data_IF_106759565535
#
_entry.id   IF_106759565535
#
_cell.length_a   1.000
_cell.length_b   1.000
_cell.length_c   1.000
_cell.angle_alpha   90.00
_cell.angle_beta   90.00
_cell.angle_gamma   90.00
#
_symmetry.space_group_name_H-M   'P 1'
#
loop_
_entity.id
_entity.type
_entity.pdbx_description
1 polymer ?
#
# COMPACT_ATOMS: atom_id res chain seq x y z
N UNK A 1 11.05 -21.68 8.32
CA UNK A 1 10.08 -20.63 6.77
C UNK A 1 11.27 -21.22 5.77
N UNK A 2 10.79 -22.43 5.27
CA UNK A 2 11.60 -22.82 3.83
C UNK A 2 11.38 -22.86 2.55
N UNK A 3 9.52 -22.32 2.67
CA UNK A 3 8.61 -22.83 1.64
C UNK A 3 8.90 -21.36 1.28
N UNK A 4 8.81 -20.45 0.57
CA UNK A 4 9.14 -19.48 -0.51
C UNK A 4 10.37 -19.69 -1.12
N UNK A 5 9.90 -20.06 -2.82
CA UNK A 5 10.97 -20.11 -3.37
C UNK A 5 12.22 -18.66 -3.13
N UNK A 6 12.97 -18.34 -3.21
CA UNK A 6 14.18 -17.50 -3.48
C UNK A 6 13.11 -16.68 -3.98
N UNK A 7 12.64 -15.25 -3.47
CA UNK A 7 12.52 -13.94 -4.16
C UNK A 7 12.92 -13.74 -5.57
N UNK A 8 12.52 -13.05 -6.34
CA UNK A 8 13.60 -12.40 -7.41
C UNK A 8 14.07 -11.56 -7.38
N UNK A 9 15.15 -11.67 -6.46
CA UNK A 9 16.30 -10.56 -6.17
C UNK A 9 16.56 -9.98 -7.26
N UNK A 10 16.68 -10.10 -8.28
CA UNK A 10 17.77 -9.11 -9.64
C UNK A 10 16.78 -8.24 -9.71
N UNK A 11 15.17 -8.43 -9.61
CA UNK A 11 13.64 -7.16 -9.29
C UNK A 11 14.14 -5.92 -8.26
N UNK A 12 14.13 -7.13 -7.12
CA UNK A 12 14.53 -6.54 -5.82
C UNK A 12 15.96 -5.51 -6.23
N UNK A 13 17.09 -6.11 -6.00
CA UNK A 13 18.15 -5.65 -6.14
C UNK A 13 18.05 -4.38 -7.78
N UNK A 14 17.38 -4.41 -8.52
CA UNK A 14 17.13 -3.23 -9.84
C UNK A 14 16.44 -2.48 -8.89
N UNK A 15 15.08 -2.21 -8.12
CA UNK A 15 14.06 -1.84 -7.56
C UNK A 15 15.16 -0.96 -6.41
N UNK A 16 16.30 -1.31 -5.69
CA UNK A 16 16.91 -0.92 -4.39
C UNK A 16 17.74 -0.02 -5.61
N UNK A 17 18.63 -0.13 -6.36
CA UNK A 17 19.50 0.53 -7.63
C UNK A 17 18.72 1.67 -8.03
N UNK A 18 17.54 1.22 -8.31
CA UNK A 18 16.78 2.97 -9.17
C UNK A 18 16.16 3.52 -8.07
N UNK A 19 16.24 2.84 -6.53
CA UNK A 19 15.42 3.99 -5.52
C UNK A 19 16.82 4.94 -4.70
N UNK A 20 18.40 4.14 -4.70
CA UNK A 20 19.70 5.14 -4.11
C UNK A 20 20.01 5.55 -5.68
N UNK A 21 19.74 5.81 -6.81
CA UNK A 21 20.08 6.39 -7.96
C UNK A 21 18.88 7.75 -7.77
N UNK A 22 17.44 7.69 -7.23
CA UNK A 22 16.55 8.56 -7.20
C UNK A 22 17.02 9.12 -6.21
N UNK A 23 17.50 8.22 -4.36
CA UNK A 23 17.54 9.08 -3.49
C UNK A 23 19.00 10.17 -3.46
N UNK A 24 19.95 9.91 -4.56
CA UNK A 24 20.93 10.78 -4.52
C UNK A 24 20.66 11.83 -5.67
N UNK A 25 19.60 11.69 -6.89
CA UNK A 25 19.04 12.58 -7.52
C UNK A 25 18.31 13.78 -7.20
N UNK A 26 17.56 13.34 -6.26
CA UNK A 26 16.58 14.62 -5.66
C UNK A 26 17.71 15.47 -4.27
N UNK A 27 18.21 14.58 -3.89
CA UNK A 27 19.48 15.84 -2.85
C UNK A 27 20.46 16.26 -3.93
N UNK A 28 20.45 16.50 -5.21
CA UNK A 28 21.70 17.20 -5.90
C UNK A 28 21.65 18.94 -5.84
N UNK A 29 22.09 19.71 -5.57
CA UNK A 29 21.63 21.09 -5.26
C UNK A 29 21.44 21.98 -6.50
N UNK A 30 21.63 21.41 -7.47
CA UNK A 30 20.81 22.00 -9.03
C UNK A 30 19.72 21.61 -8.79
N UNK A 31 18.88 20.60 -8.42
CA UNK A 31 17.43 19.70 -8.36
C UNK A 31 16.81 20.78 -7.18
N UNK A 32 17.50 20.79 -6.07
CA UNK A 32 16.82 21.70 -4.90
C UNK A 32 16.71 22.88 -5.15
N UNK A 33 17.28 23.85 -6.14
CA UNK A 33 17.40 25.15 -6.44
C UNK A 33 16.45 25.39 -7.43
N UNK A 34 15.91 24.44 -8.11
CA UNK A 34 15.05 24.65 -8.77
C UNK A 34 13.43 24.05 -8.06
N UNK A 35 13.86 23.43 -6.99
CA UNK A 35 12.24 23.27 -5.77
C UNK A 35 12.57 24.60 -5.30
N UNK A 36 13.40 25.38 -5.13
CA UNK A 36 13.36 26.36 -4.81
C UNK A 36 12.91 27.93 -5.43
N UNK A 37 13.38 27.91 -6.82
CA UNK A 37 12.82 28.92 -7.79
C UNK A 37 10.92 28.68 -7.77
N UNK A 38 10.86 27.18 -8.65
CA UNK A 38 9.36 26.99 -8.26
C UNK A 38 8.22 27.20 -6.80
N UNK A 39 9.23 27.01 -5.74
CA UNK A 39 8.37 27.37 -4.56
C UNK A 39 8.44 29.46 -4.44
N UNK A 40 9.48 29.80 -5.12
CA UNK A 40 9.35 31.20 -5.17
C UNK A 40 8.74 32.17 -6.29
N UNK A 41 8.53 31.10 -7.43
CA UNK A 41 7.49 31.47 -8.63
C UNK A 41 6.31 31.44 -8.24
N UNK A 42 6.08 30.31 -7.25
CA UNK A 42 4.28 30.25 -6.86
C UNK A 42 3.76 31.03 -5.56
N UNK A 43 4.84 31.54 -4.55
CA UNK A 43 5.11 32.04 -3.50
C UNK A 43 4.53 33.35 -3.78
N UNK A 44 5.28 33.90 -4.58
CA UNK A 44 6.28 35.51 -4.66
C UNK A 44 6.86 36.24 -4.38
N UNK A 45 8.06 35.49 -3.51
CA UNK A 45 8.58 36.08 -2.38
C UNK A 45 9.84 34.91 -2.63
N UNK A 46 10.72 35.46 -2.23
CA UNK A 46 12.26 34.70 -2.05
C UNK A 46 11.92 33.72 -0.99
N UNK A 47 12.17 32.42 -1.80
CA UNK A 47 12.14 31.15 -1.06
C UNK A 47 13.24 30.48 -1.15
N UNK A 48 13.98 29.54 0.37
CA UNK A 48 14.76 29.15 0.77
C UNK A 48 14.56 27.67 1.77
N UNK A 49 15.08 26.45 0.70
CA UNK A 49 14.80 25.08 1.15
C UNK A 49 16.00 25.40 2.79
N UNK A 50 15.23 24.66 3.46
CA UNK A 50 15.66 24.08 4.89
C UNK A 50 15.85 22.74 4.95
N UNK A 51 17.16 22.53 5.45
CA UNK A 51 17.82 20.61 5.58
C UNK A 51 17.22 20.40 7.25
N UNK A 52 17.25 19.37 6.98
CA UNK A 52 17.33 18.34 6.61
C UNK A 52 15.96 18.23 5.42
N UNK A 53 16.22 16.92 3.80
CA UNK A 53 15.26 16.95 3.24
C UNK A 53 14.30 15.61 4.30
N UNK A 54 13.13 15.94 4.12
CA UNK A 54 12.77 14.30 4.24
C UNK A 54 12.30 13.27 3.38
N UNK A 55 12.69 12.30 2.98
CA UNK A 55 12.66 11.17 2.10
C UNK A 55 12.37 10.01 2.51
N UNK A 56 10.28 9.90 2.56
CA UNK A 56 10.10 8.35 2.31
C UNK A 56 10.28 7.51 1.46
N UNK A 57 8.97 6.43 1.28
CA UNK A 57 9.16 5.38 0.16
C UNK A 57 9.02 5.53 -1.05
N UNK A 58 7.71 6.69 -0.90
CA UNK A 58 7.24 7.17 -2.28
C UNK A 58 7.13 8.69 -2.43
N UNK A 59 7.87 9.53 -1.66
CA UNK A 59 7.53 11.01 -1.60
C UNK A 59 9.32 11.85 -0.60
N UNK A 60 9.40 12.48 -1.16
CA UNK A 60 10.28 13.85 -0.80
C UNK A 60 9.61 14.99 -0.70
N UNK A 61 10.02 15.38 0.36
CA UNK A 61 9.64 16.81 1.40
C UNK A 61 10.49 17.91 1.25
N UNK A 62 10.49 18.50 0.40
CA UNK A 62 11.11 19.83 0.92
C UNK A 62 10.34 20.78 1.54
N UNK A 63 11.11 21.49 2.15
CA UNK A 63 10.69 22.02 3.92
C UNK A 63 11.25 23.42 3.18
N UNK A 64 10.27 24.58 2.87
CA UNK A 64 10.67 25.53 2.42
C UNK A 64 10.12 26.90 3.45
N UNK A 65 11.54 28.01 3.61
CA UNK A 65 11.17 29.09 3.95
C UNK A 65 10.92 30.35 3.27
N UNK A 66 9.94 31.08 3.63
CA UNK A 66 10.29 32.30 2.73
C UNK A 66 10.20 33.42 3.59
N UNK A 67 10.87 34.43 2.80
CA UNK A 67 11.35 35.58 3.67
C UNK A 67 10.14 36.26 4.47
N UNK A 68 10.26 37.19 5.61
CA UNK A 68 9.28 37.89 5.86
C UNK A 68 7.61 37.00 6.81
N UNK A 69 7.86 35.66 6.46
CA UNK A 69 7.05 34.41 7.64
C UNK A 69 7.56 33.60 8.47
N UNK A 70 6.78 33.25 9.36
CA UNK A 70 7.01 32.17 10.33
C UNK A 70 6.93 31.17 9.75
N UNK A 71 5.54 31.30 9.21
CA UNK A 71 5.09 30.15 8.36
C UNK A 71 6.35 28.99 7.66
N UNK A 72 6.65 27.68 8.11
CA UNK A 72 6.79 26.72 7.00
C UNK A 72 6.20 26.14 5.46
N UNK A 73 6.45 26.36 4.53
CA UNK A 73 5.81 25.47 3.06
C UNK A 73 6.48 23.99 3.00
N UNK A 74 5.47 23.22 2.86
CA UNK A 74 5.99 21.91 2.20
C UNK A 74 5.79 22.14 0.59
N UNK A 75 7.16 21.59 -0.04
CA UNK A 75 6.63 21.43 -1.61
C UNK A 75 6.97 19.79 -1.68
N UNK A 76 5.93 19.27 -1.74
CA UNK A 76 5.72 17.91 -1.84
C UNK A 76 5.93 16.83 -3.46
N UNK A 77 6.97 16.27 -3.38
CA UNK A 77 7.02 15.44 -4.77
C UNK A 77 6.94 14.23 -4.72
N UNK A 78 6.44 13.77 -5.54
CA UNK A 78 6.89 11.89 -5.46
C UNK A 78 8.56 11.09 -6.17
N UNK A 79 8.85 10.37 -5.57
CA UNK A 79 10.35 9.88 -5.74
C UNK A 79 10.32 9.24 -7.04
N UNK A 80 11.04 9.78 -7.84
CA UNK A 80 11.34 9.15 -8.98
C UNK A 80 11.55 8.25 -9.14
N UNK A 81 11.16 7.55 -10.41
CA UNK A 81 11.27 5.97 -10.47
C UNK A 81 11.02 5.12 -8.72
N UNK A 82 10.30 5.69 -8.69
CA UNK A 82 9.77 4.68 -7.24
C UNK A 82 8.24 4.50 -6.86
N UNK A 83 8.02 6.03 -6.80
CA UNK A 83 6.48 5.78 -7.16
C UNK A 83 5.75 5.48 -8.53
N UNK A 84 4.88 4.26 -8.32
CA UNK A 84 4.12 3.41 -8.90
C UNK A 84 3.24 4.49 -9.52
N UNK A 85 3.88 5.36 -10.76
CA UNK A 85 2.42 6.12 -11.11
C UNK A 85 2.85 7.68 -10.46
N UNK A 86 3.00 8.90 -10.79
CA UNK A 86 3.16 10.22 -10.22
C UNK A 86 1.73 11.42 -10.08
N UNK A 87 0.79 11.34 -11.34
CA UNK A 87 -0.21 12.21 -11.19
C UNK A 87 -1.08 12.54 -10.22
N UNK A 88 -1.21 10.94 -10.27
CA UNK A 88 -2.74 10.90 -9.62
C UNK A 88 -2.76 11.06 -8.10
N UNK A 89 -1.63 10.89 -7.78
CA UNK A 89 -0.64 10.82 -6.08
C UNK A 89 -1.18 12.36 -6.04
N UNK A 90 -0.60 13.12 -7.06
CA UNK A 90 -0.46 14.56 -7.03
C UNK A 90 -2.30 14.93 -6.72
N UNK A 91 -2.40 14.94 -7.57
CA UNK A 91 -4.16 15.10 -7.88
C UNK A 91 -5.13 14.52 -7.05
N UNK A 92 -5.42 13.23 -6.27
CA UNK A 92 -6.18 13.08 -5.07
C UNK A 92 -5.35 13.34 -3.75
N UNK A 93 -4.07 13.67 -4.32
CA UNK A 93 -3.65 14.69 -2.18
C UNK A 93 -4.41 15.63 -2.29
N UNK A 94 -4.06 16.58 -3.84
CA UNK A 94 -4.53 18.24 -3.82
C UNK A 94 -6.36 18.38 -3.03
N UNK A 95 -6.77 17.12 -4.35
CA UNK A 95 -8.36 17.02 -4.19
C UNK A 95 -8.51 17.09 -2.92
N UNK A 96 -8.39 15.55 -2.60
CA UNK A 96 -8.84 15.22 -0.78
C UNK A 96 -8.43 16.30 0.48
N UNK A 97 -7.21 16.60 0.52
CA UNK A 97 -6.86 18.27 1.02
C UNK A 97 -7.94 18.82 0.72
N UNK A 98 -8.13 19.50 -0.06
CA UNK A 98 -8.92 20.72 -0.31
C UNK A 98 -10.33 20.35 -0.20
N UNK A 99 -11.01 19.09 -0.42
CA UNK A 99 -12.25 18.55 -0.05
C UNK A 99 -12.50 18.58 1.64
N UNK A 100 -11.16 17.57 1.91
CA UNK A 100 -11.34 17.74 3.76
C UNK A 100 -11.43 19.13 4.33
N UNK A 101 -10.77 20.04 3.66
CA UNK A 101 -10.54 21.57 4.18
C UNK A 101 -12.02 22.10 4.10
N UNK A 102 -12.83 21.96 3.01
CA UNK A 102 -14.25 22.30 2.46
C UNK A 102 -15.38 21.98 3.47
N UNK A 103 -15.27 20.49 3.65
CA UNK A 103 -16.33 19.81 4.62
C UNK A 103 -16.29 19.30 5.32
N UNK A 104 -14.92 19.37 6.50
CA UNK A 104 -14.70 19.11 7.73
C UNK A 104 -14.24 20.03 8.36
N UNK A 105 -14.14 19.34 9.97
CA UNK A 105 -13.31 19.99 10.65
C UNK A 105 -12.00 19.74 11.00
N UNK A 106 -11.49 18.88 10.04
CA UNK A 106 -10.01 18.06 10.15
C UNK A 106 -9.30 19.12 9.83
N UNK A 107 -8.41 18.87 10.40
CA UNK A 107 -7.01 19.72 10.27
C UNK A 107 -6.15 19.23 9.05
N UNK A 108 -5.92 19.71 7.91
CA UNK A 108 -5.22 19.21 7.20
C UNK A 108 -4.05 19.99 6.26
N UNK A 109 -3.49 20.49 5.86
CA UNK A 109 -1.89 21.13 4.96
C UNK A 109 -2.53 21.90 3.94
N UNK A 110 -3.16 23.47 4.14
CA UNK A 110 -3.60 23.93 2.92
C UNK A 110 -2.54 23.73 1.86
N UNK A 111 -3.49 22.88 0.67
CA UNK A 111 -3.03 23.42 -0.34
C UNK A 111 -2.72 24.13 -1.08
N UNK A 112 -1.60 25.15 -1.68
CA UNK A 112 -1.58 26.35 -2.40
C UNK A 112 -1.41 26.47 -3.83
N UNK A 113 -0.89 25.13 -4.59
CA UNK A 113 -0.88 24.61 -5.51
C UNK A 113 -0.10 23.10 -5.81
N UNK A 114 -0.79 22.52 -6.65
CA UNK A 114 -0.32 21.03 -7.59
C UNK A 114 -0.50 20.98 -8.66
N UNK A 115 0.31 20.19 -9.54
CA UNK A 115 0.15 20.22 -11.20
C UNK A 115 0.92 18.95 -11.08
N UNK A 116 1.25 17.86 -12.58
CA UNK A 116 0.70 16.74 -12.78
C UNK A 116 1.54 15.64 -14.17
N UNK A 117 1.66 14.63 -13.48
CA UNK A 117 2.24 13.30 -14.22
C UNK A 117 2.42 11.84 -13.71
N UNK A 118 1.99 10.46 -14.04
CA UNK A 118 0.29 10.03 -13.56
C UNK A 118 0.88 8.93 -12.43
N UNK A 119 0.27 8.57 -11.93
CA UNK A 119 -0.91 7.65 -10.74
C UNK A 119 -0.77 7.48 -8.92
N UNK A 120 -0.88 6.56 -8.46
CA UNK A 120 -0.52 5.39 -7.22
C UNK A 120 0.24 5.79 -5.71
N UNK A 121 -0.06 5.05 -4.32
CA UNK A 121 -1.34 4.64 -3.86
C UNK A 121 -0.10 5.22 -1.78
N UNK A 122 -0.51 5.29 -0.71
CA UNK A 122 -0.46 5.29 0.53
C UNK A 122 -1.14 6.01 2.16
N UNK A 123 -1.71 5.44 2.44
CA UNK A 123 -2.34 5.78 3.73
C UNK A 123 -2.23 5.36 4.91
N UNK A 124 -1.41 5.82 5.85
CA UNK A 124 -0.49 4.85 7.48
C UNK A 124 -0.60 6.16 8.61
N UNK A 125 -0.92 5.65 9.65
CA UNK A 125 -0.42 6.27 10.99
C UNK A 125 0.58 7.31 10.91
N UNK A 126 1.75 6.63 10.24
CA UNK A 126 2.79 7.99 9.98
C UNK A 126 1.98 9.08 9.50
N UNK A 127 1.06 9.15 8.86
CA UNK A 127 0.34 10.64 8.44
C UNK A 127 -0.33 11.10 9.04
N UNK A 128 -0.80 10.34 10.80
CA UNK A 128 -1.41 10.83 11.95
C UNK A 128 -0.19 12.47 12.36
N UNK A 129 -0.63 13.15 12.20
CA UNK A 129 0.57 14.04 12.70
C UNK A 129 -0.18 14.37 14.11
N UNK A 130 0.87 14.54 15.15
CA UNK A 130 0.38 14.66 17.16
C UNK A 130 1.54 15.74 17.15
N UNK A 131 1.01 16.14 18.60
CA UNK A 131 2.29 16.95 19.66
C UNK A 131 2.33 16.61 20.54
N UNK A 132 3.28 17.08 21.65
CA UNK A 132 3.81 16.24 22.69
C UNK A 132 2.96 16.02 23.45
N UNK A 133 2.04 16.70 23.21
CA UNK A 133 0.62 16.25 24.37
C UNK A 133 -0.41 15.17 23.47
N UNK A 134 -0.44 13.79 23.00
CA UNK A 134 -0.14 13.23 21.78
C UNK A 134 -2.16 13.92 21.32
N UNK A 135 -1.74 15.20 21.01
CA UNK A 135 -3.20 15.75 20.41
C UNK A 135 -3.06 15.99 18.83
N UNK A 136 -4.02 15.48 18.08
CA UNK A 136 -3.75 15.12 16.41
C UNK A 136 -3.50 17.02 16.12
N UNK A 137 -2.32 16.74 15.89
CA UNK A 137 -2.58 18.42 14.66
C UNK A 137 -3.13 18.67 13.69
N UNK A 138 -3.37 16.97 12.61
CA UNK A 138 -3.48 17.11 11.95
C UNK A 138 -3.15 15.63 11.02
N UNK A 139 -3.84 15.54 9.73
CA UNK A 139 -3.64 13.71 8.95
C UNK A 139 -2.80 14.83 7.49
N UNK A 140 -1.81 14.33 7.12
CA UNK A 140 -1.19 14.33 6.21
C UNK A 140 -1.48 13.25 4.84
N UNK A 141 -1.07 13.13 3.90
CA UNK A 141 -0.56 11.93 2.83
C UNK A 141 -2.29 11.58 2.19
N UNK A 142 -3.28 12.47 2.13
CA UNK A 142 -4.36 12.15 1.60
C UNK A 142 -4.44 11.74 -0.13
N UNK A 143 -3.36 11.22 -0.38
CA UNK A 143 -3.05 10.99 -1.29
C UNK A 143 -3.94 9.96 -2.40
N UNK A 144 -5.13 9.67 -1.63
CA UNK A 144 -5.90 8.36 -2.20
C UNK A 144 -6.87 8.27 -1.87
N UNK A 145 -7.85 9.00 -1.61
CA UNK A 145 -9.39 8.57 -2.03
C UNK A 145 -9.28 7.75 -2.73
N UNK A 146 -9.08 6.85 -3.11
CA UNK A 146 -9.38 5.46 -3.87
C UNK A 146 -10.96 5.23 -4.17
N UNK A 147 -10.91 4.85 -5.55
CA UNK A 147 -12.16 4.33 -5.65
C UNK A 147 -11.79 2.90 -5.83
N UNK A 148 -12.13 2.47 -4.28
CA UNK A 148 -12.21 0.83 -4.87
C UNK A 148 -13.51 0.52 -5.00
N UNK A 149 -13.62 -0.92 -4.29
CA UNK A 149 -15.16 -1.40 -4.11
C UNK A 149 -15.54 -1.16 -2.99
N UNK A 150 -16.51 -0.30 -2.63
CA UNK A 150 -17.46 0.12 -1.11
C UNK A 150 -16.42 -0.87 -0.07
N UNK A 151 -16.65 -2.45 -0.02
CA UNK A 151 -16.13 -3.43 0.37
C UNK A 151 -14.80 -3.27 1.24
N UNK A 152 -13.24 -2.95 0.59
CA UNK A 152 -12.19 -2.18 1.28
C UNK A 152 -12.65 -1.27 2.50
N UNK A 153 -13.06 -0.15 2.07
CA UNK A 153 -13.45 0.35 3.64
C UNK A 153 -13.82 0.22 4.65
N UNK A 154 -15.26 -1.00 4.12
CA UNK A 154 -15.75 -0.99 5.43
C UNK A 154 -14.71 -2.81 6.26
N UNK A 155 -13.50 -2.66 5.58
CA UNK A 155 -13.20 -3.89 6.42
C UNK A 155 -12.46 -3.35 7.67
N UNK A 156 -12.09 -4.13 8.40
CA UNK A 156 -10.93 -3.81 9.22
C UNK A 156 -9.49 -3.24 9.61
N UNK A 157 -8.69 -1.98 9.76
CA UNK A 157 -7.80 -1.38 9.43
C UNK A 157 -7.14 -2.41 9.35
N UNK A 158 -5.71 -2.98 8.53
CA UNK A 158 -4.57 -3.79 8.96
C UNK A 158 -3.97 -2.82 9.70
N UNK A 159 -3.54 -1.84 9.56
CA UNK A 159 -2.30 -1.04 10.36
C UNK A 159 -2.73 -0.81 11.66
N UNK A 160 -3.72 -1.39 12.20
CA UNK A 160 -3.28 -1.39 13.54
C UNK A 160 -2.01 -1.96 14.68
N UNK A 161 -1.68 -2.22 14.06
CA UNK A 161 -0.30 -3.20 14.73
C UNK A 161 1.22 -2.20 14.51
N UNK A 162 0.65 -1.63 13.44
CA UNK A 162 1.99 -0.18 12.83
C UNK A 162 2.84 -1.43 11.68
N UNK A 163 2.83 -2.72 11.56
CA UNK A 163 3.34 -3.53 10.99
C UNK A 163 2.56 -4.82 10.15
N UNK A 164 3.19 -5.14 9.24
CA UNK A 164 2.07 -6.16 8.59
C UNK A 164 1.98 -7.47 8.62
N UNK A 165 1.06 -8.78 8.42
CA UNK A 165 0.90 -10.07 8.62
C UNK A 165 2.08 -10.69 8.25
N UNK A 166 2.73 -9.92 7.06
CA UNK A 166 3.81 -10.99 6.44
C UNK A 166 4.96 -10.70 6.93
N UNK A 167 5.19 -9.30 7.36
CA UNK A 167 6.22 -8.95 7.31
C UNK A 167 6.57 -8.93 9.15
N UNK A 168 5.56 -9.54 9.96
CA UNK A 168 6.25 -9.43 11.61
C UNK A 168 7.28 -10.84 12.12
N UNK A 169 7.54 -10.36 12.96
CA UNK A 169 9.03 -11.24 13.58
C UNK A 169 8.56 -12.56 13.93
N UNK A 170 7.47 -12.77 14.23
CA UNK A 170 6.54 -14.28 15.03
C UNK A 170 5.73 -14.41 13.61
N UNK A 171 4.65 -15.55 14.34
CA UNK A 171 3.85 -16.03 13.50
C UNK A 171 3.03 -15.16 12.53
N UNK A 172 2.19 -15.13 11.83
CA UNK A 172 0.72 -14.34 11.21
C UNK A 172 -0.74 -14.83 12.09
N UNK A 173 -0.42 -16.08 12.73
CA UNK A 173 -1.37 -16.59 13.60
C UNK A 173 -1.19 -15.79 15.07
N UNK A 174 0.04 -15.26 15.39
CA UNK A 174 0.64 -14.41 16.76
C UNK A 174 -0.15 -13.32 16.12
N UNK A 175 0.61 -12.45 14.88
CA UNK A 175 -0.03 -11.21 14.47
C UNK A 175 -1.36 -10.88 14.55
N UNK A 176 -1.89 -12.30 14.28
CA UNK A 176 -3.95 -12.04 14.13
C UNK A 176 -4.43 -12.01 15.92
N UNK A 177 -3.47 -12.93 16.63
CA UNK A 177 -4.20 -12.93 17.92
C UNK A 177 -3.69 -11.57 18.54
N UNK A 178 -2.62 -10.94 18.46
CA UNK A 178 -2.68 -9.43 18.90
C UNK A 178 -3.49 -8.39 18.28
N UNK A 179 -3.52 -8.49 16.53
CA UNK A 179 -4.52 -7.38 16.54
C UNK A 179 -5.84 -7.87 16.22
N UNK A 180 -6.29 -9.05 16.93
CA UNK A 180 -7.75 -8.97 17.51
C UNK A 180 -8.34 -8.33 18.53
N UNK A 181 -6.97 -8.15 19.59
CA UNK A 181 -6.82 -7.24 20.54
C UNK A 181 -7.06 -6.05 20.55
N UNK A 182 -6.12 -5.50 19.78
CA UNK A 182 -6.35 -4.04 18.74
C UNK A 182 -7.64 -3.37 18.01
N UNK A 183 -8.02 -4.32 17.40
CA UNK A 183 -9.18 -4.33 16.55
C UNK A 183 -10.75 -3.50 17.81
N UNK A 184 -10.38 -5.07 19.10
CA UNK A 184 -11.80 -4.92 20.03
C UNK A 184 -11.47 -3.57 20.43
N UNK A 185 -10.19 -2.46 21.01
CA UNK A 185 -10.00 -1.18 21.13
C UNK A 185 -10.54 -0.43 20.32
N UNK A 186 -9.75 -0.29 19.18
CA UNK A 186 -10.57 0.38 17.49
C UNK A 186 -12.15 0.54 17.54
N UNK A 187 -12.77 -1.02 17.25
CA UNK A 187 -14.07 -0.60 17.59
C UNK A 187 -15.31 0.12 18.49
N UNK A 188 -14.40 -0.08 19.77
CA UNK A 188 -15.15 0.73 21.13
C UNK A 188 -14.99 2.17 20.82
N UNK A 189 -13.59 2.73 19.96
CA UNK A 189 -13.84 3.77 20.01
C UNK A 189 -14.21 4.66 18.56
N UNK A 190 -14.65 3.83 17.80
CA UNK A 190 -15.51 3.82 16.66
C UNK A 190 -17.03 3.53 16.46
N UNK A 191 -17.28 3.03 17.71
CA UNK A 191 -18.70 2.92 18.17
C UNK A 191 -18.87 3.70 19.19
N UNK A 192 -18.36 4.72 19.80
CA UNK A 192 -18.19 5.59 20.97
C UNK A 192 -18.35 7.32 19.60
N UNK A 193 -17.92 7.41 18.79
CA UNK A 193 -18.11 8.21 18.13
C UNK A 193 -19.06 8.19 17.01
N UNK A 194 -19.58 6.92 16.83
CA UNK A 194 -21.11 6.65 16.01
C UNK A 194 -22.09 7.45 17.02
N UNK A 195 -21.71 7.22 18.56
CA UNK A 195 -23.02 7.80 18.92
C UNK A 195 -23.61 8.88 18.59
N UNK A 196 -23.10 9.88 17.99
CA UNK A 196 -23.30 11.87 17.61
C UNK A 196 -23.97 11.41 16.41
N UNK A 197 -24.12 10.04 15.76
CA UNK A 197 -24.86 9.62 14.14
C UNK A 197 -26.45 9.55 14.50
N UNK A 198 -27.04 10.10 13.63
CA UNK A 198 -28.32 10.29 13.10
C UNK A 198 -28.82 9.02 13.41
N UNK A 199 -30.04 8.66 14.25
CA UNK A 199 -30.78 7.09 13.72
C UNK A 199 -31.01 6.70 12.71
N UNK A 200 -29.93 4.96 12.47
CA UNK A 200 -30.30 4.63 10.73
C UNK A 200 -28.96 4.92 9.74
N UNK A 201 -28.13 5.53 10.81
CA UNK A 201 -27.08 6.36 9.72
C UNK A 201 -26.08 4.45 9.39
N UNK A 202 -25.36 5.08 8.93
CA UNK A 202 -24.56 3.77 8.04
C UNK A 202 -23.57 3.66 9.89
N UNK A 203 -23.02 2.17 9.80
CA UNK A 203 -22.31 2.26 11.33
C UNK A 203 -21.33 1.28 10.86
N UNK A 204 -20.06 1.98 10.43
CA UNK A 204 -18.69 1.24 9.71
C UNK A 204 -18.04 0.44 11.02
N UNK A 205 -18.53 0.29 12.36
CA UNK A 205 -18.05 -0.64 13.25
C UNK A 205 -18.69 -2.10 13.44
N UNK A 206 -19.86 -1.93 12.17
CA UNK A 206 -20.41 -3.00 12.87
C UNK A 206 -20.46 -3.58 11.36
N UNK A 207 -19.50 -3.57 10.01
CA UNK A 207 -19.44 -3.97 9.25
C UNK A 207 -17.71 -4.88 9.37
N UNK A 208 -17.04 -3.52 10.27
CA UNK A 208 -15.83 -3.90 10.63
C UNK A 208 -15.61 -5.01 11.42
N UNK A 209 -16.54 -5.20 12.37
CA UNK A 209 -16.54 -6.32 13.17
C UNK A 209 -16.45 -7.65 12.26
N UNK A 210 -17.65 -7.53 11.30
CA UNK A 210 -18.45 -8.45 10.66
C UNK A 210 -17.17 -8.99 9.69
N UNK A 211 -16.29 -7.98 8.97
CA UNK A 211 -15.10 -8.08 8.16
C UNK A 211 -14.21 -9.13 9.14
N UNK A 212 -14.18 -9.10 10.07
CA UNK A 212 -13.08 -9.83 10.66
C UNK A 212 -13.38 -10.99 11.17
N UNK A 213 -14.68 -11.20 11.89
CA UNK A 213 -15.62 -12.92 12.51
C UNK A 213 -15.86 -13.22 11.24
N UNK A 214 -16.38 -13.34 9.85
CA UNK A 214 -16.22 -14.05 8.75
C UNK A 214 -14.80 -14.19 7.87
N UNK A 215 -14.13 -13.47 8.06
CA UNK A 215 -12.36 -13.63 7.35
C UNK A 215 -12.68 -12.95 6.29
N UNK A 216 -13.71 -12.06 6.04
CA UNK A 216 -13.75 -11.14 4.66
C UNK A 216 -12.45 -10.36 4.96
N UNK A 217 -11.93 -9.92 5.85
CA UNK A 217 -10.59 -9.00 5.96
C UNK A 217 -9.34 -9.88 5.34
N UNK A 218 -9.52 -11.13 5.68
CA UNK A 218 -8.31 -11.83 4.95
C UNK A 218 -8.41 -12.31 3.57
N UNK A 219 -9.68 -12.03 2.73
CA UNK A 219 -10.06 -12.06 1.43
C UNK A 219 -9.72 -10.75 0.65
N UNK A 220 -9.93 -10.19 1.18
CA UNK A 220 -9.79 -8.24 0.47
C UNK A 220 -8.58 -7.64 1.06
N UNK A 221 -7.72 -8.44 1.63
CA UNK A 221 -6.32 -8.17 2.14
C UNK A 221 -5.65 -9.07 1.31
N UNK A 222 -5.69 -10.22 0.79
CA UNK A 222 -5.36 -11.17 0.24
C UNK A 222 -5.53 -10.38 -1.57
N UNK A 223 -6.44 -10.05 -2.03
CA UNK A 223 -6.62 -9.35 -3.20
C UNK A 223 -5.61 -8.30 -3.42
N UNK A 224 -5.76 -7.36 -2.25
CA UNK A 224 -4.75 -6.30 -1.86
C UNK A 224 -3.27 -6.21 -2.09
N UNK A 225 -3.36 -7.41 -1.77
CA UNK A 225 -1.22 -7.58 -0.76
C UNK A 225 -0.96 -8.79 -1.93
N UNK A 226 -0.72 -9.08 -3.22
CA UNK A 226 -0.11 -10.02 -4.34
C UNK A 226 1.20 -10.86 -3.19
N UNK A 227 1.86 -10.14 -2.76
CA UNK A 227 3.10 -10.45 -1.99
C UNK A 227 2.53 -11.10 -0.56
N UNK A 228 1.30 -10.88 -0.31
CA UNK A 228 0.84 -11.85 1.22
C UNK A 228 0.42 -12.79 0.59
N UNK A 229 -0.46 -12.70 -0.90
CA UNK A 229 -1.63 -13.75 -0.88
C UNK A 229 -0.95 -15.58 -0.81
N UNK A 230 -0.10 -15.71 -1.04
CA UNK A 230 0.03 -17.20 -0.55
C UNK A 230 0.10 -17.87 1.09
N UNK A 231 0.93 -16.35 1.42
CA UNK A 231 0.89 -17.15 2.72
C UNK A 231 -0.84 -16.65 3.44
N UNK A 232 -1.37 -15.95 2.69
CA UNK A 232 -2.84 -15.70 3.47
C UNK A 232 -4.18 -16.57 3.41
N UNK A 233 -3.74 -17.02 1.82
CA UNK A 233 -4.21 -17.93 1.35
C UNK A 233 -4.29 -19.16 1.83
N UNK A 234 -3.26 -19.79 2.77
CA UNK A 234 -2.61 -21.17 3.01
C UNK A 234 -3.26 -21.04 4.45
N UNK A 235 -3.13 -20.00 5.30
CA UNK A 235 -3.18 -20.27 6.64
C UNK A 235 -5.19 -19.45 6.56
N UNK A 236 -5.40 -18.58 5.59
CA UNK A 236 -6.74 -18.00 6.35
C UNK A 236 -7.84 -18.40 5.08
N UNK A 237 -7.88 -19.03 3.89
CA UNK A 237 -8.69 -18.89 2.82
C UNK A 237 -8.82 -20.49 2.64
N UNK A 238 -8.30 -21.04 2.19
CA UNK A 238 -8.02 -21.55 1.31
C UNK A 238 -9.30 -23.47 2.63
N UNK A 239 -8.83 -23.53 3.81
CA UNK A 239 -9.76 -24.46 4.06
C UNK A 239 -11.19 -24.07 4.36
N UNK A 240 -11.62 -22.65 4.20
CA UNK A 240 -12.97 -21.65 4.61
C UNK A 240 -13.22 -22.08 3.23
N UNK A 241 -13.09 -21.92 1.84
CA UNK A 241 -13.37 -22.13 0.65
C UNK A 241 -13.34 -23.87 -0.05
N UNK A 242 -12.55 -24.76 0.61
CA UNK A 242 -12.27 -25.99 -0.17
C UNK A 242 -12.62 -27.19 0.96
N UNK A 243 -12.69 -27.02 2.44
CA UNK A 243 -12.99 -27.49 3.61
C UNK A 243 -11.45 -28.16 4.30
N UNK A 244 -11.82 -28.54 5.00
CA UNK A 244 -10.21 -29.41 5.75
C UNK A 244 -9.52 -29.87 4.52
N UNK A 245 -8.21 -29.97 4.80
CA UNK A 245 -7.52 -30.41 3.85
C UNK A 245 -7.08 -32.62 3.87
N UNK A 246 -7.30 -33.13 5.08
CA UNK A 246 -8.02 -33.81 5.33
C UNK A 246 -6.21 -34.77 5.76
N UNK A 247 -4.89 -34.43 5.41
CA UNK A 247 -3.92 -35.33 5.78
C UNK A 247 -3.38 -33.53 6.84
N UNK A 248 -2.70 -34.27 8.17
CA UNK A 248 -2.80 -33.82 8.96
C UNK A 248 -1.14 -33.66 9.15
N UNK A 249 0.01 -32.29 9.28
CA UNK A 249 1.63 -32.58 8.89
C UNK A 249 2.02 -32.52 7.43
N UNK A 250 1.20 -31.77 6.25
CA UNK A 250 1.91 -31.64 5.12
C UNK A 250 2.94 -29.95 5.73
N UNK A 251 3.43 -30.33 4.70
CA UNK A 251 4.53 -28.92 5.18
C UNK A 251 3.73 -27.75 4.16
N UNK A 252 4.32 -26.42 4.63
CA UNK A 252 3.72 -25.39 4.18
C UNK A 252 3.84 -25.48 2.38
N UNK A 253 5.26 -25.62 2.04
CA UNK A 253 5.40 -25.54 0.56
C UNK A 253 4.98 -26.98 -0.10
N UNK A 254 4.16 -27.82 0.45
CA UNK A 254 3.25 -28.91 0.06
C UNK A 254 2.07 -28.73 -0.18
N UNK A 255 1.20 -28.15 0.58
CA UNK A 255 -0.10 -27.61 0.78
C UNK A 255 -0.59 -27.52 -0.51
N UNK A 256 -0.08 -26.89 -1.89
CA UNK A 256 -1.03 -27.19 -3.06
C UNK A 256 -1.20 -28.47 -3.17
N UNK A 257 -0.48 -29.10 -2.71
CA UNK A 257 -0.72 -30.90 -2.89
C UNK A 257 -2.16 -31.35 -3.18
N UNK A 258 -2.54 -30.95 -1.79
CA UNK A 258 -3.33 -31.19 -1.07
C UNK A 258 -5.23 -30.75 -2.20
N UNK A 259 -5.03 -29.88 -2.76
CA UNK A 259 -5.68 -28.99 -3.56
C UNK A 259 -5.87 -29.30 -5.57
N UNK A 260 -4.65 -30.05 -5.58
CA UNK A 260 -4.56 -30.49 -7.24
C UNK A 260 -5.55 -31.40 -7.97
N UNK A 261 -6.68 -31.93 -6.98
CA UNK A 261 -7.43 -32.56 -7.46
C UNK A 261 -9.19 -31.32 -7.43
N UNK A 262 -8.60 -30.76 -7.36
CA UNK A 262 -9.85 -29.34 -7.58
C UNK A 262 -9.74 -28.76 -9.10
N UNK A 263 -8.74 -29.25 -9.52
CA UNK A 263 -8.18 -28.83 -10.98
C UNK A 263 -8.70 -30.15 -11.83
N UNK A 264 -9.08 -29.69 -12.94
CA UNK A 264 -9.31 -30.13 -14.19
C UNK A 264 -8.35 -31.08 -14.41
N UNK A 265 -8.38 -31.89 -15.72
CA UNK A 265 -7.12 -32.72 -16.42
C UNK A 265 -6.67 -31.85 -17.44
N UNK A 266 -7.64 -30.48 -17.93
CA UNK A 266 -6.59 -29.72 -18.86
C UNK A 266 -5.59 -28.48 -17.77
N UNK A 267 -6.45 -28.04 -16.91
CA UNK A 267 -5.44 -27.08 -16.21
C UNK A 267 -4.33 -28.00 -15.16
N UNK A 268 -4.56 -28.99 -15.27
CA UNK A 268 -3.72 -29.97 -14.49
C UNK A 268 -2.11 -29.73 -15.91
N UNK A 269 -2.79 -30.35 -17.21
CA UNK A 269 -1.80 -30.76 -18.16
C UNK A 269 -1.20 -29.30 -18.38
N UNK A 270 -1.77 -28.06 -18.57
CA UNK A 270 -0.86 -26.98 -18.74
C UNK A 270 -0.20 -26.38 -17.62
N UNK A 271 -0.42 -26.52 -16.65
CA UNK A 271 1.08 -25.94 -15.35
C UNK A 271 1.70 -26.50 -15.75
N UNK A 272 2.28 -27.77 -16.41
CA UNK A 272 3.36 -28.56 -17.07
C UNK A 272 4.30 -27.71 -18.03
N UNK A 273 3.83 -27.00 -18.93
CA UNK A 273 4.15 -26.13 -19.85
C UNK A 273 4.90 -24.62 -18.84
N UNK A 274 4.22 -24.35 -18.60
CA UNK A 274 4.41 -23.07 -17.15
C UNK A 274 5.16 -23.57 -16.35
N UNK A 275 5.56 -24.42 -15.66
CA UNK A 275 6.39 -24.88 -14.75
C UNK A 275 7.56 -25.15 -15.43
N UNK A 276 7.70 -25.65 -16.53
CA UNK A 276 9.03 -25.83 -17.46
C UNK A 276 9.70 -24.70 -18.11
N UNK A 277 8.76 -23.30 -18.56
CA UNK A 277 9.13 -22.23 -18.89
C UNK A 277 9.75 -21.37 -17.98
N UNK A 278 9.30 -21.43 -16.39
CA UNK A 278 9.75 -21.23 -15.34
C UNK A 278 11.03 -21.44 -14.89
N UNK A 279 11.24 -22.45 -14.62
CA UNK A 279 12.44 -23.76 -15.15
C UNK A 279 13.67 -23.37 -15.84
N UNK A 280 13.39 -22.64 -17.15
CA UNK A 280 13.84 -22.62 -18.01
C UNK A 280 14.30 -21.31 -18.00
N UNK A 281 13.80 -20.06 -17.63
CA UNK A 281 13.33 -18.76 -17.54
C UNK A 281 14.68 -18.66 -16.26
N UNK A 282 14.55 -19.57 -15.37
CA UNK A 282 15.59 -19.50 -13.60
C UNK A 282 16.77 -19.52 -14.07
N UNK A 283 17.31 -20.23 -14.97
CA UNK A 283 18.60 -20.25 -15.31
C UNK A 283 19.04 -19.05 -15.94
N UNK A 284 18.82 -18.55 -16.59
CA UNK A 284 18.87 -17.13 -17.58
C UNK A 284 19.28 -15.94 -16.09
N UNK A 285 18.33 -15.70 -15.43
CA UNK A 285 17.85 -14.95 -14.39
C UNK A 285 18.13 -13.67 -15.30
N UNK A 286 17.11 -13.06 -16.10
CA UNK A 286 17.01 -12.22 -16.91
C UNK A 286 15.99 -11.39 -16.23
N UNK A 287 15.49 -10.08 -16.77
CA UNK A 287 14.76 -8.81 -16.42
C UNK A 287 13.88 -8.78 -17.68
N UNK A 288 13.00 -9.38 -18.30
CA UNK A 288 12.46 -9.40 -19.53
C UNK A 288 11.31 -7.97 -19.49
N UNK A 289 11.83 -6.89 -20.08
CA UNK A 289 10.78 -6.30 -20.81
C UNK A 289 9.51 -6.92 -21.67
N UNK A 290 8.20 -6.60 -21.49
CA UNK A 290 7.32 -7.23 -22.30
C UNK A 290 6.20 -6.24 -22.92
N UNK A 291 6.43 -6.10 -24.21
CA UNK A 291 5.25 -5.26 -24.90
C UNK A 291 4.21 -5.63 -24.37
N UNK A 292 3.18 -4.71 -24.37
CA UNK A 292 1.64 -4.88 -24.33
C UNK A 292 0.67 -6.09 -24.83
N UNK A 293 1.27 -6.36 -26.42
CA UNK A 293 0.70 -7.19 -27.68
C UNK A 293 1.72 -8.82 -26.96
N UNK A 294 3.16 -8.63 -26.35
CA UNK A 294 4.03 -10.03 -25.83
C UNK A 294 3.38 -10.25 -24.42
N UNK A 295 2.58 -9.38 -23.51
CA UNK A 295 2.43 -9.47 -22.58
C UNK A 295 0.55 -10.00 -22.70
N UNK A 296 -0.11 -9.82 -23.23
CA UNK A 296 -1.15 -10.27 -23.64
C UNK A 296 -1.20 -12.00 -24.07
N UNK A 297 -0.42 -11.52 -25.14
CA UNK A 297 -0.51 -12.99 -25.98
C UNK A 297 -0.12 -14.00 -24.97
N UNK A 298 1.17 -13.77 -23.96
CA UNK A 298 1.52 -15.02 -23.46
C UNK A 298 0.75 -14.91 -21.89
N UNK A 299 -0.02 -14.07 -21.63
CA UNK A 299 -1.24 -14.47 -20.80
C UNK A 299 -1.87 -15.70 -21.13
N UNK A 300 -2.79 -14.93 -22.44
CA UNK A 300 -3.68 -16.05 -23.42
C UNK A 300 -3.26 -17.17 -23.63
N UNK A 301 -1.92 -17.76 -23.46
CA UNK A 301 -1.45 -19.15 -23.57
C UNK A 301 -1.37 -19.48 -22.39
N UNK A 302 -2.00 -19.25 -21.15
CA UNK A 302 -2.21 -19.82 -20.00
C UNK A 302 -3.79 -19.79 -19.52
N UNK A 303 -4.53 -19.21 -20.35
CA UNK A 303 -6.05 -18.79 -20.23
C UNK A 303 -6.98 -20.41 -21.15
N UNK A 304 -7.89 -20.82 -20.11
CA UNK A 304 -8.76 -21.61 -20.69
C UNK A 304 -10.03 -21.04 -20.99
N UNK A 305 -10.49 -21.58 -21.86
CA UNK A 305 -11.74 -20.30 -22.58
C UNK A 305 -12.84 -21.28 -22.43
#
# INVERSE_FOLDING_TARGET
MSARQDSDNLAWDRSDELWDEAVKQVRLSPYCRKIESFAEGILGVPAKLKTPLIIGGFNVLYPIQIQGSSCGFLVCQPLPNQAVFPKEKTLAKAATAIYITQHTQLLVPKVFYYSVDPSCDDLRPANVLVNDNNSVLGVIDWEFAYAALTQFILDSPWWLLLDKPEAWDGSIEEWTSIYEVRLQAWLRALEEAERELEPGSFLLSAYMRESWETGRFWLDYAAMRSWAFDTVYWTYLDERFFGERGEAGVRAGELWKTRVHLLSEEERAAMEPLVQIKMDESKERVLVDWDDEEATRRLSSFLFD
#
